data_IF_447116172130
#
_entry.id   IF_447116172130
#
_cell.length_a   1.000
_cell.length_b   1.000
_cell.length_c   1.000
_cell.angle_alpha   90.00
_cell.angle_beta   90.00
_cell.angle_gamma   90.00
#
_symmetry.space_group_name_H-M   'P 1'
#
loop_
_entity.id
_entity.type
_entity.pdbx_description
1 polymer ?
#
# COMPACT_ATOMS: atom_id res chain seq x y z
N UNK A 1 3.33 0.09 1.02
CA UNK A 1 2.42 0.26 -0.26
C UNK A 1 2.58 -0.90 -1.55
N UNK A 2 2.99 0.16 -2.63
CA UNK A 2 3.68 -0.50 -3.91
C UNK A 2 4.40 -1.95 -3.30
N UNK A 3 5.48 -1.82 -2.65
CA UNK A 3 6.46 -3.20 -2.18
C UNK A 3 5.69 -3.92 -1.36
N UNK A 4 4.56 -3.93 -0.19
CA UNK A 4 3.61 -4.42 0.10
C UNK A 4 2.98 -5.33 -0.57
N UNK A 5 1.96 -4.46 -1.25
CA UNK A 5 1.39 -5.17 -2.76
C UNK A 5 1.83 -6.13 -3.46
N UNK A 6 3.05 -6.02 -3.97
CA UNK A 6 4.08 -7.07 -4.81
C UNK A 6 4.45 -8.13 -3.91
N UNK A 7 4.82 -7.91 -2.48
CA UNK A 7 5.50 -9.14 -1.39
C UNK A 7 4.04 -10.08 -1.37
N UNK A 8 2.11 -9.53 -1.47
CA UNK A 8 1.34 -9.78 -1.14
C UNK A 8 1.00 -10.73 -2.64
N UNK A 9 1.14 -10.23 -3.57
CA UNK A 9 1.47 -11.13 -4.90
C UNK A 9 2.96 -12.21 -5.24
N UNK A 10 3.53 -12.42 -4.09
CA UNK A 10 4.43 -13.38 -3.77
C UNK A 10 5.68 -13.52 -4.69
N UNK A 11 6.23 -12.22 -4.59
CA UNK A 11 7.42 -11.68 -5.19
C UNK A 11 8.03 -11.26 -3.58
N UNK A 12 9.24 -11.79 -3.44
CA UNK A 12 10.36 -11.49 -2.54
C UNK A 12 10.82 -9.96 -2.25
N UNK A 13 10.69 -9.77 -0.91
CA UNK A 13 10.84 -7.83 -0.44
C UNK A 13 12.02 -7.56 -1.26
N UNK A 14 12.82 -8.24 -1.35
CA UNK A 14 14.23 -7.87 -2.40
C UNK A 14 13.74 -7.38 -3.24
N UNK A 15 13.24 -7.92 -4.30
CA UNK A 15 12.84 -7.56 -5.81
C UNK A 15 11.68 -6.83 -5.75
N UNK A 16 10.50 -6.54 -4.80
CA UNK A 16 9.49 -6.15 -4.53
C UNK A 16 10.41 -4.34 -4.09
N UNK A 17 11.32 -4.18 -3.69
CA UNK A 17 11.74 -3.06 -2.93
C UNK A 17 12.77 -2.48 -4.41
N UNK A 18 13.16 -3.59 -5.08
CA UNK A 18 14.47 -3.27 -6.11
C UNK A 18 13.16 -2.38 -7.16
N UNK A 19 12.18 -3.61 -7.24
CA UNK A 19 10.84 -2.80 -8.11
C UNK A 19 10.45 -1.31 -8.09
N UNK A 20 9.93 -1.08 -6.72
CA UNK A 20 9.55 0.13 -5.92
C UNK A 20 10.77 1.39 -6.49
N UNK A 21 12.10 0.99 -6.45
CA UNK A 21 12.72 1.94 -6.33
C UNK A 21 13.45 2.07 -8.09
N UNK A 22 12.81 1.70 -9.11
CA UNK A 22 12.94 1.50 -10.33
C UNK A 22 11.82 2.68 -10.94
N UNK A 23 10.47 2.36 -9.76
CA UNK A 23 9.47 2.61 -10.53
C UNK A 23 9.49 4.30 -10.07
N UNK A 24 9.94 4.62 -8.58
CA UNK A 24 10.42 5.88 -8.13
C UNK A 24 10.79 6.73 -9.13
N UNK A 25 12.34 6.38 -9.03
CA UNK A 25 12.83 6.77 -10.48
C UNK A 25 12.17 7.51 -11.71
N UNK A 26 11.42 6.55 -12.12
CA UNK A 26 11.11 6.45 -13.42
C UNK A 26 9.59 7.96 -13.12
N UNK A 27 9.00 7.77 -12.00
CA UNK A 27 8.34 8.42 -11.92
C UNK A 27 8.94 10.24 -11.82
N UNK A 28 10.26 10.30 -10.86
CA UNK A 28 11.13 11.36 -11.04
C UNK A 28 11.17 11.61 -11.86
N UNK A 29 12.22 11.32 -13.01
CA UNK A 29 12.38 11.45 -14.42
C UNK A 29 11.26 12.14 -15.21
N UNK A 30 9.63 11.50 -15.03
CA UNK A 30 9.13 11.87 -15.39
C UNK A 30 8.00 13.49 -15.32
N UNK A 31 8.61 13.22 -14.19
CA UNK A 31 7.90 14.74 -13.15
C UNK A 31 6.47 14.67 -13.09
N UNK A 32 6.22 13.04 -12.62
CA UNK A 32 5.14 12.39 -12.26
C UNK A 32 5.06 12.04 -11.19
N UNK A 33 3.42 12.01 -10.38
CA UNK A 33 3.50 11.63 -9.00
C UNK A 33 3.84 9.22 -9.64
N UNK A 34 4.05 8.56 -8.51
CA UNK A 34 3.91 7.48 -8.66
C UNK A 34 2.74 6.58 -9.58
N UNK A 35 1.84 6.92 -8.59
CA UNK A 35 0.12 6.71 -9.15
C UNK A 35 -0.64 7.31 -10.60
N UNK A 36 0.51 8.07 -11.36
CA UNK A 36 0.61 8.41 -12.83
C UNK A 36 1.13 7.72 -13.66
N UNK A 37 1.83 7.00 -13.13
CA UNK A 37 3.23 6.02 -14.24
C UNK A 37 1.72 5.25 -15.05
N UNK A 38 2.02 5.21 -15.96
CA UNK A 38 1.35 3.90 -16.64
C UNK A 38 1.81 2.80 -16.53
N UNK A 39 0.34 1.85 -16.22
CA UNK A 39 0.68 0.16 -15.90
C UNK A 39 1.55 -0.75 -16.48
N UNK A 40 2.06 -0.21 -17.56
CA UNK A 40 2.88 -0.86 -18.59
C UNK A 40 3.89 -0.29 -17.95
N UNK A 41 4.35 0.94 -17.65
CA UNK A 41 5.75 1.40 -17.12
C UNK A 41 6.05 0.65 -16.22
N UNK A 42 4.94 0.21 -15.12
CA UNK A 42 5.21 -0.54 -13.55
C UNK A 42 5.47 -1.99 -13.81
N UNK A 43 4.43 -2.57 -14.90
CA UNK A 43 4.77 -3.84 -15.55
C UNK A 43 6.07 -4.05 -16.01
N UNK A 44 7.14 -2.85 -16.83
CA UNK A 44 8.30 -3.08 -17.06
C UNK A 44 9.17 -3.20 -16.12
N UNK A 45 9.18 -2.83 -14.83
CA UNK A 45 10.06 -3.00 -13.68
C UNK A 45 9.53 -4.48 -12.55
N UNK A 46 7.85 -4.99 -12.70
CA UNK A 46 7.60 -6.19 -12.11
C UNK A 46 6.17 -6.99 -13.25
N UNK A 47 6.49 -7.26 -13.58
CA UNK A 47 5.28 -8.32 -14.69
C UNK A 47 4.06 -8.66 -13.65
N UNK A 48 4.41 -9.05 -12.20
CA UNK A 48 3.33 -8.91 -11.29
C UNK A 48 2.71 -7.67 -10.56
N UNK A 49 2.66 -6.49 -11.33
CA UNK A 49 1.77 -5.54 -11.28
C UNK A 49 0.86 -5.60 -12.34
N UNK A 50 -0.26 -5.68 -11.69
CA UNK A 50 -1.85 -5.58 -12.37
C UNK A 50 -2.54 -4.46 -12.19
N UNK A 51 -3.97 -3.85 -12.73
CA UNK A 51 -4.68 -2.92 -12.63
C UNK A 51 -5.15 -2.07 -11.19
N UNK A 52 -5.32 -3.70 -10.37
CA UNK A 52 -5.05 -3.04 -8.77
C UNK A 52 -4.52 -2.46 -8.06
N UNK A 53 -3.17 -2.33 -8.84
CA UNK A 53 -2.24 -1.58 -8.21
C UNK A 53 -2.28 0.15 -8.20
N UNK A 54 -3.47 0.48 -8.66
CA UNK A 54 -3.87 2.20 -8.56
C UNK A 54 -4.66 1.99 -7.55
N UNK A 55 -5.37 1.03 -7.13
CA UNK A 55 -6.42 0.98 -5.28
C UNK A 55 -5.06 0.89 -4.87
N UNK A 56 -4.04 0.87 -4.52
CA UNK A 56 -3.34 1.19 -3.05
C UNK A 56 -2.23 1.93 -3.33
N UNK A 57 -2.13 2.51 -4.55
CA UNK A 57 -1.01 3.90 -4.82
C UNK A 57 -1.97 5.18 -4.45
N UNK A 58 -3.47 5.29 -3.69
CA UNK A 58 -4.27 6.12 -3.55
C UNK A 58 -3.94 6.54 -2.05
N UNK A 59 -4.14 7.77 -1.46
CA UNK A 59 -4.01 7.94 0.15
C UNK A 59 -5.41 6.95 0.96
N UNK A 60 -6.51 6.32 0.66
CA UNK A 60 -7.21 5.56 0.79
C UNK A 60 -7.38 4.42 0.93
N UNK A 61 -6.77 3.81 0.16
CA UNK A 61 -5.87 2.40 -0.55
C UNK A 61 -4.66 2.52 0.62
N UNK A 62 -3.76 3.00 0.89
CA UNK A 62 -2.32 3.26 1.77
C UNK A 62 -3.26 2.99 2.56
N UNK A 63 -4.20 3.60 3.48
CA UNK A 63 -4.72 3.84 5.02
C UNK A 63 -5.17 2.42 5.20
N UNK A 64 -6.41 2.01 4.03
CA UNK A 64 -7.26 0.89 4.52
C UNK A 64 -6.18 -0.32 4.51
N UNK A 65 -5.07 -0.72 3.57
CA UNK A 65 -4.61 -1.84 3.61
C UNK A 65 -3.71 -2.02 4.69
N UNK A 66 -3.32 -1.14 5.78
CA UNK A 66 -3.23 -1.41 7.17
C UNK A 66 -4.27 -1.84 8.39
N UNK A 67 -5.00 -2.75 7.35
CA UNK A 67 -5.87 -3.99 8.74
C UNK A 67 -5.63 -4.95 9.18
N UNK A 68 -4.75 -4.75 10.16
CA UNK A 68 -4.22 -5.55 11.16
C UNK A 68 -4.53 -5.44 12.58
N UNK A 69 -4.45 -5.60 13.57
CA UNK A 69 -4.78 -5.32 14.76
C UNK A 69 -3.84 -4.14 15.14
N UNK A 70 -4.51 -3.11 15.29
CA UNK A 70 -3.72 -1.82 16.16
C UNK A 70 -3.41 -1.14 15.03
N UNK A 71 -3.58 -1.37 13.70
CA UNK A 71 -3.56 -1.01 12.38
C UNK A 71 -4.19 0.39 12.06
N UNK A 72 -3.89 0.88 10.86
CA UNK A 72 -4.65 2.80 10.26
C UNK A 72 -6.13 2.56 10.04
N UNK A 73 -6.37 1.36 9.70
CA UNK A 73 -7.43 1.04 8.65
C UNK A 73 -8.83 1.50 9.69
N UNK A 74 -9.67 2.24 8.96
CA UNK A 74 -11.15 2.51 9.48
C UNK A 74 -11.21 1.87 10.52
N UNK A 75 -11.10 0.49 9.96
CA UNK A 75 -11.88 -0.86 10.61
C UNK A 75 -11.62 -0.83 12.16
N UNK A 76 -9.95 -1.04 11.89
CA UNK A 76 -9.28 -1.01 12.73
C UNK A 76 -9.19 0.40 14.13
N UNK A 77 -9.24 1.31 13.74
CA UNK A 77 -9.72 2.63 14.40
C UNK A 77 -10.66 2.60 14.83
N UNK A 78 -12.29 2.27 14.65
CA UNK A 78 -13.48 2.10 14.79
C UNK A 78 -13.19 0.55 15.86
N UNK A 79 -12.62 -0.60 15.63
CA UNK A 79 -12.78 -1.60 17.03
C UNK A 79 -12.16 -1.07 18.46
N UNK A 80 -10.98 0.13 17.73
CA UNK A 80 -10.16 0.21 18.85
C UNK A 80 -11.02 1.49 19.78
N UNK A 81 -11.88 1.71 19.30
CA UNK A 81 -12.37 3.49 19.74
C UNK A 81 -13.47 2.31 20.43
N UNK A 82 -14.02 1.15 20.30
CA UNK A 82 -15.20 0.36 20.70
C UNK A 82 -14.36 -0.21 21.83
N UNK A 83 -12.91 -0.89 21.91
CA UNK A 83 -12.51 -1.48 23.15
C UNK A 83 -12.12 -0.44 24.05
N UNK A 84 -12.12 1.27 23.64
CA UNK A 84 -11.22 2.20 24.56
C UNK A 84 -12.51 1.89 25.52
N UNK A 85 -13.80 2.33 24.51
CA UNK A 85 -15.03 2.60 25.37
C UNK A 85 -15.21 1.60 26.54
N UNK A 86 -15.26 0.35 26.00
CA UNK A 86 -15.94 -0.65 27.03
C UNK A 86 -14.82 -0.66 28.27
N UNK A 87 -13.10 -0.42 28.08
CA UNK A 87 -12.03 -0.10 29.16
C UNK A 87 -13.01 0.79 30.20
N UNK A 88 -12.84 1.74 29.32
CA UNK A 88 -13.49 2.91 30.29
C UNK A 88 -14.37 2.94 31.46
N UNK A 89 -15.62 2.11 30.98
CA UNK A 89 -16.99 2.02 31.28
C UNK A 89 -16.41 0.61 32.38
N UNK A 90 -15.48 -0.14 32.90
CA UNK A 90 -15.00 -0.78 33.38
C UNK A 90 -14.00 -0.44 35.12
N UNK A 91 -13.64 0.81 34.74
CA UNK A 91 -13.24 1.57 35.69
C UNK A 91 -14.45 2.46 37.10
#
# INVERSE_FOLDING_TARGET
DLADYLVLKGVTFRDAHAAVGQAVAAAETSQTDLADLPLATLQSFCPAVDDDVFEVLTLDGSVQSRDHIGGTAPVQVRYQIQTARARLKQR
#
